data_IF_452177212248
#
_entry.id   IF_452177212248
#
_cell.length_a   1.000
_cell.length_b   1.000
_cell.length_c   1.000
_cell.angle_alpha   90.00
_cell.angle_beta   90.00
_cell.angle_gamma   90.00
#
_symmetry.space_group_name_H-M   'P 1'
#
loop_
_entity.id
_entity.type
_entity.pdbx_description
1 polymer ?
#
# COMPACT_ATOMS: atom_id res chain seq x y z
N UNK A 1 3.94 19.78 -13.48
CA UNK A 1 4.33 18.78 -11.84
C UNK A 1 3.71 17.14 -12.17
N UNK A 2 4.19 16.33 -12.42
CA UNK A 2 3.21 15.29 -11.63
C UNK A 2 3.08 15.02 -10.32
N UNK A 3 1.89 15.48 -10.02
CA UNK A 3 1.51 15.31 -8.38
C UNK A 3 0.89 13.56 -8.38
N UNK A 4 1.92 12.65 -7.29
CA UNK A 4 1.22 11.76 -6.94
C UNK A 4 1.12 11.83 -5.75
N UNK A 5 -0.22 11.29 -6.22
CA UNK A 5 -1.07 10.75 -4.29
C UNK A 5 -0.66 8.88 -4.30
N UNK A 6 -0.69 8.75 -2.51
CA UNK A 6 -0.18 8.11 -1.80
C UNK A 6 -1.76 7.00 -1.95
N UNK A 7 -1.79 5.85 -2.58
CA UNK A 7 -2.84 4.78 -2.72
C UNK A 7 -3.21 3.95 -1.27
N UNK A 8 -2.29 3.97 -0.42
CA UNK A 8 -2.28 3.85 0.94
C UNK A 8 -2.11 4.46 1.89
N UNK A 9 -1.84 4.09 3.35
CA UNK A 9 -0.85 4.84 4.15
C UNK A 9 0.57 4.73 4.03
N UNK A 10 1.08 5.42 3.93
CA UNK A 10 3.07 5.39 3.75
C UNK A 10 3.51 5.97 4.78
N UNK A 11 4.76 5.52 5.45
CA UNK A 11 5.20 5.97 6.27
C UNK A 11 6.86 6.41 5.39
N UNK A 12 7.23 7.55 5.23
CA UNK A 12 8.39 8.32 4.87
C UNK A 12 9.46 9.38 5.48
N UNK A 13 10.48 9.29 5.08
CA UNK A 13 11.34 10.41 6.00
C UNK A 13 11.23 11.55 4.70
N UNK A 14 11.05 12.53 4.97
CA UNK A 14 11.20 14.01 4.40
C UNK A 14 12.74 14.35 4.04
N UNK A 15 12.73 14.91 3.26
CA UNK A 15 14.17 15.99 3.03
C UNK A 15 14.60 16.48 4.15
N UNK A 16 15.63 16.44 4.85
CA UNK A 16 15.54 17.28 6.29
C UNK A 16 14.97 16.30 7.33
N UNK A 17 14.53 15.96 7.18
CA UNK A 17 13.62 15.19 8.45
C UNK A 17 14.59 14.31 9.00
N UNK A 18 14.26 13.87 10.26
CA UNK A 18 15.36 12.91 10.83
C UNK A 18 14.58 11.12 11.35
N UNK A 19 12.56 12.08 11.16
CA UNK A 19 11.86 11.08 11.74
C UNK A 19 11.11 10.74 10.56
N UNK A 20 10.35 9.67 10.84
CA UNK A 20 9.68 9.34 9.23
C UNK A 20 8.04 10.06 9.76
N UNK A 21 7.63 10.31 8.86
CA UNK A 21 6.16 11.26 8.81
C UNK A 21 5.03 9.76 8.17
N UNK A 22 4.39 10.13 8.28
CA UNK A 22 2.97 9.46 8.38
C UNK A 22 1.61 10.24 7.08
N UNK A 23 1.91 9.51 5.90
CA UNK A 23 1.57 9.69 5.07
C UNK A 23 -0.07 9.12 4.89
N UNK A 24 -1.01 9.47 5.01
CA UNK A 24 -2.74 8.91 4.39
C UNK A 24 -3.08 8.67 2.76
N UNK A 25 -3.66 7.87 2.78
CA UNK A 25 -4.63 7.24 0.92
C UNK A 25 -5.31 8.63 1.14
N UNK A 26 -4.64 9.38 -0.51
CA UNK A 26 -5.15 10.54 -1.33
C UNK A 26 -4.07 11.69 -0.42
N UNK A 27 -3.04 11.06 -0.05
CA UNK A 27 -2.81 12.81 0.61
C UNK A 27 -1.13 12.65 -0.41
N UNK A 28 -0.57 13.92 -0.92
CA UNK A 28 0.24 14.13 -1.50
C UNK A 28 1.64 13.45 -1.77
N UNK A 29 2.25 12.71 -2.54
CA UNK A 29 3.49 12.37 -2.32
C UNK A 29 4.56 13.26 -3.15
N UNK A 30 5.50 13.46 -2.08
CA UNK A 30 6.40 14.53 -2.49
C UNK A 30 7.60 13.75 -2.94
N UNK A 31 8.22 14.27 -4.35
CA UNK A 31 8.91 13.71 -4.99
C UNK A 31 10.08 13.19 -5.10
N UNK A 32 10.78 13.42 -3.59
CA UNK A 32 11.58 12.75 -2.94
C UNK A 32 10.96 11.40 -2.47
N UNK A 33 9.96 10.89 -1.67
CA UNK A 33 9.13 9.80 -1.36
C UNK A 33 8.86 8.96 -2.30
N UNK A 34 8.63 9.81 -3.71
CA UNK A 34 8.03 8.78 -5.18
C UNK A 34 8.81 7.54 -5.41
N UNK A 35 10.15 7.60 -5.18
CA UNK A 35 10.94 6.33 -5.37
C UNK A 35 10.30 5.45 -4.46
N UNK A 36 10.64 5.72 -2.91
CA UNK A 36 10.66 4.66 -1.88
C UNK A 36 8.97 4.11 -1.96
N UNK A 37 7.72 5.19 -2.11
CA UNK A 37 6.52 4.52 -2.51
C UNK A 37 6.37 4.01 -3.89
N UNK A 38 7.08 4.28 -4.33
CA UNK A 38 6.80 3.64 -6.09
C UNK A 38 7.27 2.07 -5.73
N UNK A 39 8.59 1.96 -5.28
CA UNK A 39 9.04 0.88 -4.76
C UNK A 39 7.79 -0.11 -3.52
N UNK A 40 7.48 0.10 -2.99
CA UNK A 40 6.58 0.15 -1.50
C UNK A 40 4.80 -0.48 -2.34
N UNK A 41 4.75 0.13 -3.56
CA UNK A 41 3.88 0.34 -4.08
C UNK A 41 2.79 1.30 -3.19
N UNK A 42 2.92 1.88 -2.39
CA UNK A 42 2.29 2.72 -1.75
C UNK A 42 1.72 4.08 -2.98
N UNK A 43 2.38 4.35 -4.11
CA UNK A 43 1.95 4.88 -4.63
C UNK A 43 0.14 4.33 -5.47
N UNK A 44 -0.18 5.38 -6.20
CA UNK A 44 -1.08 5.00 -7.09
C UNK A 44 0.07 4.35 -8.05
N UNK A 45 0.00 3.27 -8.21
CA UNK A 45 0.32 1.57 -8.80
C UNK A 45 -0.47 0.31 -8.30
N UNK A 46 -0.95 0.27 -8.73
CA UNK A 46 -2.40 -0.30 -8.62
C UNK A 46 -2.14 -2.07 -8.41
N UNK A 47 -1.95 -2.19 -6.71
CA UNK A 47 -2.58 -3.33 -6.36
C UNK A 47 -3.97 -3.91 -7.13
N UNK A 48 -4.67 -3.03 -7.81
CA UNK A 48 -5.26 -3.81 -9.33
C UNK A 48 -4.57 -4.41 -10.01
N UNK A 49 -3.41 -3.92 -10.52
CA UNK A 49 -2.79 -4.65 -11.65
C UNK A 49 -2.05 -6.04 -11.00
N UNK A 50 -2.34 -6.51 -10.09
CA UNK A 50 -2.23 -8.03 -9.88
C UNK A 50 -2.78 -8.51 -10.11
N UNK A 51 -2.83 -9.90 -10.39
CA UNK A 51 -3.17 -11.03 -10.98
C UNK A 51 -3.47 -11.71 -9.48
N UNK A 52 -4.96 -11.99 -9.47
CA UNK A 52 -6.14 -13.22 -8.97
C UNK A 52 -4.81 -14.13 -7.81
N UNK A 53 -3.72 -14.46 -9.17
CA UNK A 53 -3.05 -15.53 -8.87
C UNK A 53 -2.20 -14.61 -7.52
N UNK A 54 -1.09 -13.77 -8.03
CA UNK A 54 -0.73 -12.67 -6.78
C UNK A 54 -1.60 -12.73 -5.38
N UNK A 55 -2.88 -11.84 -5.62
CA UNK A 55 -2.95 -11.43 -4.39
C UNK A 55 -3.37 -12.75 -3.31
N UNK A 56 -3.74 -13.95 -4.34
CA UNK A 56 -4.21 -14.81 -3.66
C UNK A 56 -2.86 -15.74 -2.44
N UNK A 57 -1.63 -15.37 -3.05
CA UNK A 57 -0.50 -15.60 -2.60
C UNK A 57 -0.04 -14.96 -1.71
N UNK A 58 -0.05 -13.64 -1.79
CA UNK A 58 -0.13 -12.37 -0.32
C UNK A 58 -1.02 -12.73 0.59
N UNK A 59 -2.08 -13.12 0.39
CA UNK A 59 -3.38 -12.68 1.42
C UNK A 59 -2.56 -14.56 2.08
N UNK A 60 -2.13 -15.39 1.51
CA UNK A 60 -1.87 -16.99 2.14
C UNK A 60 -0.81 -16.46 2.76
N UNK A 61 0.65 -15.68 2.46
CA UNK A 61 1.54 -15.07 3.12
C UNK A 61 1.35 -14.97 4.31
N UNK A 62 -0.01 -13.64 4.32
CA UNK A 62 -0.34 -13.01 5.35
C UNK A 62 -1.05 -13.36 6.31
N UNK A 63 -1.05 -14.95 6.29
CA UNK A 63 -2.55 -15.60 6.83
C UNK A 63 -3.81 -15.38 6.85
N UNK A 64 -4.35 -14.44 5.54
CA UNK A 64 -5.79 -13.89 5.61
C UNK A 64 -6.26 -14.68 4.72
N UNK A 65 -7.55 -15.36 5.36
CA UNK A 65 -8.19 -16.07 5.24
C UNK A 65 -9.22 -15.63 3.88
N UNK A 66 -8.93 -16.51 2.67
CA UNK A 66 -9.94 -15.42 1.75
C UNK A 66 -10.61 -16.62 0.58
N UNK A 67 -11.79 -16.20 0.43
CA UNK A 67 -12.82 -17.36 -0.35
C UNK A 67 -12.21 -17.72 -1.75
N UNK A 68 -11.83 -18.98 -2.12
CA UNK A 68 -11.70 -18.72 -3.76
C UNK A 68 -12.14 -18.61 -4.65
N UNK A 69 -13.64 -18.56 -4.32
CA UNK A 69 -13.85 -17.76 -5.16
C UNK A 69 -14.71 -16.22 -5.22
N UNK A 70 -12.97 -15.71 -4.66
CA UNK A 70 -13.19 -14.25 -4.41
C UNK A 70 -13.01 -13.21 -5.66
N UNK A 71 -13.54 -12.51 -5.83
CA UNK A 71 -12.70 -11.97 -7.09
C UNK A 71 -11.66 -10.96 -6.56
N UNK A 72 -11.33 -10.26 -7.74
CA UNK A 72 -10.01 -9.79 -7.58
C UNK A 72 -9.88 -8.51 -6.65
N UNK A 73 -10.86 -7.54 -6.88
CA UNK A 73 -10.77 -6.65 -6.66
C UNK A 73 -11.60 -6.77 -4.66
N UNK A 74 -11.96 -7.90 -4.74
CA UNK A 74 -11.91 -8.27 -2.86
C UNK A 74 -10.58 -8.78 -2.27
N UNK A 75 -9.97 -9.23 -3.27
CA UNK A 75 -8.49 -9.98 -3.07
C UNK A 75 -7.59 -8.51 -2.62
N UNK A 76 -8.06 -7.72 -3.45
CA UNK A 76 -7.35 -6.32 -3.27
C UNK A 76 -7.62 -6.21 -2.42
N UNK A 77 -8.69 -5.81 -1.71
CA UNK A 77 -9.11 -4.79 -0.64
C UNK A 77 -8.92 -6.01 0.93
N UNK A 78 -9.27 -6.95 0.65
CA UNK A 78 -8.19 -7.93 2.13
C UNK A 78 -6.78 -7.68 2.31
N UNK A 79 -6.12 -8.05 1.02
CA UNK A 79 -4.75 -7.46 0.96
C UNK A 79 -4.31 -5.76 1.29
N UNK A 80 -5.10 -5.29 1.15
CA UNK A 80 -5.03 -3.68 1.23
C UNK A 80 -4.89 -3.44 2.53
N UNK A 81 -6.14 -4.11 3.48
CA UNK A 81 -6.62 -4.12 4.13
C UNK A 81 -5.58 -4.22 5.51
N UNK A 82 -5.61 -5.51 5.45
CA UNK A 82 -4.26 -6.09 6.14
C UNK A 82 -3.00 -5.80 6.29
N UNK A 83 -2.06 -5.07 5.03
CA UNK A 83 -1.16 -3.81 4.89
C UNK A 83 -1.31 -2.89 5.80
N UNK A 84 -2.61 -2.09 5.53
CA UNK A 84 -2.74 -1.21 6.47
C UNK A 84 -3.13 -1.38 8.07
N UNK A 85 -4.07 -2.47 8.13
CA UNK A 85 -3.58 -2.60 10.21
C UNK A 85 -2.07 -2.53 10.66
N UNK A 86 -1.32 -3.17 10.08
CA UNK A 86 0.00 -3.22 10.18
C UNK A 86 0.74 -2.01 10.25
N UNK A 87 0.09 -1.31 9.71
CA UNK A 87 0.79 0.35 9.19
C UNK A 87 0.31 1.34 10.58
N UNK A 88 -1.26 0.68 10.97
CA UNK A 88 -1.96 1.72 11.92
C UNK A 88 -1.64 1.14 13.47
N UNK A 89 -0.89 -0.04 13.81
CA UNK A 89 -0.67 -0.36 15.00
C UNK A 89 0.57 -0.12 15.87
N UNK A 90 1.05 1.13 15.21
CA UNK A 90 2.64 1.59 15.71
C UNK A 90 2.04 2.82 16.22
N UNK A 91 0.97 3.33 16.97
CA UNK A 91 1.23 4.88 17.77
C UNK A 91 1.22 3.75 18.95
#
# INVERSE_FOLDING_TARGET
MSLRVFAKAFEGVREGEIYPAQFSKGDECPPELVAGALALGALERSIDEMTVLQLKAALDDLKITYAQNAKKEELVEQLKAAEQSKAAEAN
#
